data_IF_788438391159
#
_entry.id   IF_788438391159
#
_cell.length_a   1.000
_cell.length_b   1.000
_cell.length_c   1.000
_cell.angle_alpha   90.00
_cell.angle_beta   90.00
_cell.angle_gamma   90.00
#
_symmetry.space_group_name_H-M   'P 1'
#
loop_
_entity.id
_entity.type
_entity.pdbx_description
1 polymer ?
#
# COMPACT_ATOMS: atom_id res chain seq x y z
N UNK A 1 34.97 3.23 7.86
CA UNK A 1 34.06 3.70 6.77
C UNK A 1 32.92 2.74 7.19
N UNK A 2 31.84 3.38 7.42
CA UNK A 2 30.75 1.93 7.19
C UNK A 2 30.37 2.39 5.94
N UNK A 3 30.21 1.24 5.50
CA UNK A 3 29.62 1.45 3.93
C UNK A 3 28.12 1.52 3.88
N UNK A 4 27.19 2.66 3.52
CA UNK A 4 26.22 2.96 3.45
C UNK A 4 25.03 1.85 3.25
N UNK A 5 24.40 0.85 4.08
CA UNK A 5 23.56 -0.04 4.20
C UNK A 5 22.48 0.34 3.20
N UNK A 6 22.48 0.01 2.12
CA UNK A 6 21.33 0.17 0.97
C UNK A 6 20.50 -0.92 1.16
N UNK A 7 19.24 -0.22 2.09
CA UNK A 7 17.95 -1.14 2.03
C UNK A 7 17.13 -1.33 0.87
N UNK A 8 17.97 -2.22 -0.22
CA UNK A 8 17.79 -2.87 -1.24
C UNK A 8 15.71 -3.18 -1.22
N UNK A 9 15.02 -2.32 -0.70
CA UNK A 9 13.61 -2.99 -0.51
C UNK A 9 13.42 -3.52 -2.34
N UNK A 10 12.99 -4.51 -2.71
CA UNK A 10 12.87 -5.10 -4.23
C UNK A 10 11.81 -4.27 -4.97
N UNK A 11 10.89 -4.20 -4.02
CA UNK A 11 9.45 -3.75 -4.21
C UNK A 11 9.83 -2.32 -4.70
N UNK A 12 10.04 -1.26 -4.16
CA UNK A 12 10.23 0.13 -3.82
C UNK A 12 10.81 0.75 -4.73
N UNK A 13 12.61 0.17 -5.08
CA UNK A 13 13.17 0.37 -5.93
C UNK A 13 13.14 0.43 -7.97
N UNK A 14 12.40 -0.43 -7.76
CA UNK A 14 12.15 -1.42 -9.31
C UNK A 14 11.11 -0.17 -9.85
N UNK A 15 10.93 -0.08 -10.74
CA UNK A 15 9.19 0.77 -11.48
C UNK A 15 8.31 -0.51 -11.77
N UNK A 16 8.41 -2.00 -11.66
CA UNK A 16 7.72 -2.97 -11.98
C UNK A 16 6.88 -2.60 -10.22
N UNK A 17 7.39 -2.67 -9.44
CA UNK A 17 7.04 -2.65 -7.89
C UNK A 17 6.51 -1.49 -7.38
N UNK A 18 6.75 -0.23 -7.97
CA UNK A 18 6.25 1.65 -8.00
C UNK A 18 4.50 0.79 -8.67
N UNK A 19 4.66 0.64 -9.86
CA UNK A 19 3.38 0.29 -10.71
C UNK A 19 2.67 -0.55 -9.85
N UNK A 20 3.48 -1.89 -9.16
CA UNK A 20 2.21 -2.68 -8.38
C UNK A 20 1.86 -2.33 -7.14
N UNK A 21 2.31 -1.38 -6.42
CA UNK A 21 1.99 -0.51 -5.69
C UNK A 21 1.01 0.41 -6.08
N UNK A 22 1.05 1.34 -6.88
CA UNK A 22 0.21 2.22 -7.20
C UNK A 22 -0.92 1.54 -7.40
N UNK A 23 -0.80 0.57 -8.40
CA UNK A 23 -2.23 -0.79 -8.66
C UNK A 23 -2.75 -1.12 -7.52
N UNK A 24 -2.25 -1.65 -6.66
CA UNK A 24 -3.12 -2.16 -5.55
C UNK A 24 -3.88 -1.01 -4.72
N UNK A 25 -3.13 -0.65 -4.59
CA UNK A 25 -4.22 1.16 -4.01
C UNK A 25 -4.93 1.64 -5.04
N UNK A 26 -4.99 1.87 -6.05
CA UNK A 26 -6.31 2.19 -6.97
C UNK A 26 -7.39 1.07 -7.25
N UNK A 27 -6.82 -0.10 -7.30
CA UNK A 27 -8.01 -1.29 -7.89
C UNK A 27 -8.19 -1.43 -6.08
N UNK A 28 -7.95 -1.36 -4.86
CA UNK A 28 -8.25 -1.85 -3.55
C UNK A 28 -9.40 -0.50 -3.45
N UNK A 29 -9.19 0.52 -3.42
CA UNK A 29 -10.21 1.72 -3.51
C UNK A 29 -11.25 1.55 -4.17
N UNK A 30 -11.25 1.00 -5.60
CA UNK A 30 -12.17 0.86 -6.62
C UNK A 30 -13.26 0.23 -6.16
N UNK A 31 -12.76 -0.88 -5.14
CA UNK A 31 -13.85 -2.12 -4.86
C UNK A 31 -15.29 -1.53 -4.56
N UNK A 32 -15.21 -0.72 -3.56
CA UNK A 32 -16.52 -0.09 -3.06
C UNK A 32 -17.67 0.07 -4.76
N UNK A 33 -17.54 0.08 -5.90
CA UNK A 33 -18.09 0.76 -6.62
C UNK A 33 -18.42 -0.33 -7.43
N UNK A 34 -17.82 -1.25 -7.44
CA UNK A 34 -17.87 -2.88 -7.78
C UNK A 34 -18.66 -4.26 -7.27
N UNK A 35 -18.32 -4.31 -6.33
CA UNK A 35 -18.69 -5.21 -5.15
C UNK A 35 -19.85 -4.60 -4.13
N UNK A 36 -20.98 -4.88 -4.39
CA UNK A 36 -22.34 -4.72 -3.57
C UNK A 36 -22.52 -5.48 -2.61
N UNK A 37 -22.41 -6.58 -2.59
CA UNK A 37 -22.52 -7.56 -1.91
C UNK A 37 -21.42 -7.56 -0.08
N UNK A 38 -21.58 -7.27 0.36
CA UNK A 38 -20.79 -7.13 1.79
C UNK A 38 -19.95 -7.99 2.14
N UNK A 39 -20.09 -9.43 2.23
CA UNK A 39 -19.09 -10.58 2.16
C UNK A 39 -17.92 -10.71 0.89
N UNK A 40 -18.53 -10.55 0.25
CA UNK A 40 -17.40 -10.39 -1.14
C UNK A 40 -16.62 -9.24 -1.05
N UNK A 41 -17.27 -8.19 -0.66
CA UNK A 41 -16.36 -7.20 -0.85
C UNK A 41 -14.84 -7.25 0.64
N UNK A 42 -15.78 -7.55 1.68
CA UNK A 42 -14.55 -7.74 2.86
C UNK A 42 -13.50 -9.02 2.46
N UNK A 43 -14.58 -9.91 1.83
CA UNK A 43 -13.50 -11.13 1.34
C UNK A 43 -12.05 -10.41 0.06
N UNK A 44 -12.60 -9.80 -0.72
CA UNK A 44 -12.06 -9.33 -1.87
C UNK A 44 -10.43 -8.11 -0.89
N UNK A 45 -11.36 -7.24 -0.26
CA UNK A 45 -9.87 -6.53 1.27
C UNK A 45 -8.92 -7.76 1.60
N UNK A 46 -9.46 -8.54 2.47
CA UNK A 46 -8.88 -9.98 2.71
C UNK A 46 -7.54 -10.54 1.59
N UNK A 47 -8.00 -10.71 0.97
CA UNK A 47 -7.27 -11.32 -0.32
C UNK A 47 -6.61 -11.02 -1.10
N UNK A 48 -6.79 -9.25 -1.27
CA UNK A 48 -6.14 -9.07 -1.81
C UNK A 48 -4.97 -8.29 -0.92
N UNK A 49 -5.24 -8.21 0.82
CA UNK A 49 -4.15 -7.62 1.51
C UNK A 49 -3.55 -9.20 1.68
N UNK A 50 -3.63 -10.09 1.57
CA UNK A 50 -2.99 -11.39 1.41
C UNK A 50 -2.18 -11.57 0.24
N UNK A 51 -2.49 -11.47 -0.48
CA UNK A 51 -2.10 -11.86 -1.97
C UNK A 51 -0.91 -10.80 -2.13
N UNK A 52 -0.67 -9.33 -1.77
CA UNK A 52 -0.19 -8.51 -2.34
C UNK A 52 1.06 -8.33 -1.22
N UNK A 53 0.51 -8.66 0.57
CA UNK A 53 1.79 -9.71 0.96
C UNK A 53 2.19 -10.63 0.64
N UNK A 54 1.78 -11.58 0.13
CA UNK A 54 2.41 -12.21 -0.36
C UNK A 54 3.20 -12.26 -1.68
N UNK A 55 2.92 -11.37 -2.66
CA UNK A 55 3.90 -11.05 -3.71
C UNK A 55 5.32 -10.08 -2.89
N UNK A 56 4.89 -9.04 -2.10
CA UNK A 56 6.20 -8.45 -1.35
C UNK A 56 6.76 -9.15 -0.61
N UNK A 57 6.60 -10.47 0.09
CA UNK A 57 7.43 -11.41 0.62
C UNK A 57 8.24 -11.77 -0.42
N UNK A 58 7.32 -12.69 -1.09
CA UNK A 58 8.18 -13.52 -2.54
C UNK A 58 9.32 -12.77 -3.23
N UNK A 59 8.99 -10.85 -3.61
CA UNK A 59 10.01 -10.25 -4.47
C UNK A 59 11.18 -10.01 -3.34
N UNK A 60 11.10 -9.60 -2.02
CA UNK A 60 11.85 -9.58 -0.97
C UNK A 60 12.65 -10.47 -0.67
N UNK A 61 12.30 -11.87 -0.59
CA UNK A 61 12.65 -12.98 -0.26
C UNK A 61 13.98 -13.53 -1.22
N UNK A 62 13.67 -13.19 -2.58
CA UNK A 62 14.55 -13.27 -3.73
C UNK A 62 15.65 -11.96 -3.88
N UNK A 63 15.33 -11.26 -3.16
CA UNK A 63 16.90 -10.09 -3.06
C UNK A 63 17.49 -10.30 -2.16
N UNK A 64 17.08 -11.29 -1.44
CA UNK A 64 18.15 -11.06 0.05
C UNK A 64 18.82 -12.59 0.09
N UNK A 65 19.24 -13.18 -1.33
CA UNK A 65 20.01 -15.00 -1.68
C UNK A 65 21.32 -14.78 -0.82
N UNK A 66 21.90 -13.81 -1.44
CA UNK A 66 23.36 -12.75 -0.70
C UNK A 66 23.89 -12.42 0.26
N UNK A 67 22.35 -11.63 1.07
CA UNK A 67 22.63 -11.27 1.99
C UNK A 67 22.38 -11.61 3.48
N UNK A 68 23.34 -11.27 4.88
CA UNK A 68 23.17 -12.29 5.78
C UNK A 68 22.17 -11.88 6.82
N UNK A 69 21.28 -12.48 7.01
CA UNK A 69 19.82 -13.01 7.62
C UNK A 69 19.71 -11.48 8.55
N UNK A 70 18.84 -11.01 8.23
CA UNK A 70 18.28 -9.45 9.05
C UNK A 70 17.72 -9.99 10.41
N UNK A 71 18.39 -9.37 11.82
CA UNK A 71 18.35 -9.50 12.77
C UNK A 71 17.05 -9.41 13.66
N UNK A 72 16.38 -10.23 13.47
CA UNK A 72 15.21 -10.14 14.09
C UNK A 72 15.00 -9.43 15.21
N UNK A 73 14.33 -8.21 14.77
CA UNK A 73 14.11 -7.07 15.86
C UNK A 73 13.49 -7.34 17.32
N UNK A 74 14.03 -7.57 18.18
CA UNK A 74 13.39 -8.08 19.62
C UNK A 74 12.07 -6.86 19.60
N UNK A 75 10.72 -7.75 18.89
CA UNK A 75 9.61 -6.46 19.13
C UNK A 75 8.81 -7.01 20.21
N UNK A 76 8.74 -6.39 21.42
CA UNK A 76 7.70 -6.83 22.55
C UNK A 76 6.06 -7.04 22.10
N UNK A 77 6.05 -8.25 22.42
CA UNK A 77 4.86 -8.99 22.69
C UNK A 77 3.60 -7.78 22.42
N UNK A 78 3.77 -6.65 23.16
CA UNK A 78 2.81 -5.64 23.19
C UNK A 78 2.88 -4.88 21.99
N UNK A 79 3.92 -4.72 20.77
CA UNK A 79 3.53 -4.17 20.02
C UNK A 79 2.44 -4.11 19.15
N UNK A 80 2.40 -5.73 19.00
CA UNK A 80 1.13 -6.09 18.38
C UNK A 80 0.06 -5.77 18.08
N UNK A 81 -0.15 -6.04 19.55
CA UNK A 81 -1.74 -4.98 19.68
C UNK A 81 -1.92 -3.69 19.59
N UNK A 82 -1.00 -3.12 19.90
CA UNK A 82 -0.68 -1.24 19.53
C UNK A 82 -0.41 -1.56 18.02
N UNK A 83 0.13 -2.25 17.30
CA UNK A 83 -0.12 -2.01 16.00
C UNK A 83 -1.33 -2.62 14.99
N UNK A 84 -1.89 -3.20 15.26
CA UNK A 84 -3.30 -3.62 15.40
C UNK A 84 -4.31 -2.55 15.80
N UNK A 85 -4.35 -1.79 16.65
CA UNK A 85 -4.83 -1.01 17.30
C UNK A 85 -4.93 0.37 16.32
N UNK A 86 -3.72 0.82 16.09
CA UNK A 86 -2.96 1.87 14.98
C UNK A 86 -4.11 1.83 14.17
N UNK A 87 -4.04 0.93 13.71
CA UNK A 87 -4.93 0.21 12.16
C UNK A 87 -5.78 0.13 11.91
N UNK A 88 -6.32 -0.41 13.29
CA UNK A 88 -8.21 -0.28 13.35
C UNK A 88 -8.78 1.58 13.49
N UNK A 89 -7.86 2.22 14.64
CA UNK A 89 -7.98 3.77 14.76
C UNK A 89 -7.71 4.13 13.20
N UNK A 90 -6.49 4.14 12.41
CA UNK A 90 -6.10 4.96 11.10
C UNK A 90 -7.54 4.45 9.90
N UNK A 91 -7.76 3.34 9.82
CA UNK A 91 -9.29 2.78 9.76
C UNK A 91 -10.44 3.59 9.75
N UNK A 92 -10.79 3.73 10.85
CA UNK A 92 -11.98 4.59 11.48
C UNK A 92 -12.04 5.89 10.81
N UNK A 93 -10.89 6.66 11.45
CA UNK A 93 -10.58 8.05 10.96
C UNK A 93 -10.72 7.98 9.43
N UNK A 94 -10.12 7.26 8.80
CA UNK A 94 -9.91 7.69 7.10
C UNK A 94 -11.95 7.49 6.67
N UNK A 95 -12.71 6.44 7.32
CA UNK A 95 -13.91 6.19 6.94
C UNK A 95 -14.75 6.92 6.69
N UNK A 96 -14.52 8.02 7.35
CA UNK A 96 -15.36 9.27 7.92
C UNK A 96 -14.90 10.40 6.28
N UNK A 97 -14.04 10.74 6.89
CA UNK A 97 -13.25 11.36 5.92
C UNK A 97 -13.07 11.17 3.86
N UNK A 98 -12.96 9.67 3.93
CA UNK A 98 -13.81 8.96 2.69
C UNK A 98 -14.77 9.50 2.53
N UNK A 99 -15.98 8.70 2.98
CA UNK A 99 -17.20 8.96 2.72
C UNK A 99 -17.85 10.37 2.71
N UNK A 100 -17.04 11.37 3.16
CA UNK A 100 -17.65 12.81 2.98
C UNK A 100 -16.80 13.11 1.24
N UNK A 101 -15.65 13.08 1.28
CA UNK A 101 -15.08 12.61 -0.09
C UNK A 101 -16.07 12.73 -1.11
N UNK A 102 -16.47 11.20 -1.05
CA UNK A 102 -16.98 10.09 -1.93
C UNK A 102 -18.71 10.62 -2.43
N UNK A 103 -19.29 11.60 -1.09
CA UNK A 103 -20.21 11.83 -1.30
C UNK A 103 -20.44 12.92 -2.07
N UNK A 104 -19.91 13.93 -1.66
CA UNK A 104 -19.27 15.37 -2.41
C UNK A 104 -18.87 14.91 -3.81
N UNK A 105 -18.30 14.12 -4.42
CA UNK A 105 -17.64 13.57 -5.89
C UNK A 105 -19.45 13.04 -6.36
N UNK A 106 -20.11 12.11 -6.18
CA UNK A 106 -21.35 11.66 -5.97
C UNK A 106 -22.32 13.16 -6.19
N UNK A 107 -22.18 14.08 -5.63
CA UNK A 107 -22.73 15.03 -5.70
C UNK A 107 -22.83 15.36 -7.37
N UNK A 108 -21.20 15.79 -7.71
CA UNK A 108 -20.87 16.16 -8.69
C UNK A 108 -21.14 15.23 -9.85
N UNK A 109 -21.98 14.17 -9.90
CA UNK A 109 -22.71 13.98 -10.80
C UNK A 109 -21.36 12.23 -11.37
N UNK A 110 -20.50 12.37 -10.79
CA UNK A 110 -19.34 10.69 -10.79
C UNK A 110 -20.39 9.86 -10.36
N UNK A 111 -20.42 8.75 -11.55
CA UNK A 111 -21.56 7.69 -11.24
C UNK A 111 -20.54 6.46 -10.15
N UNK A 112 -18.64 6.80 -10.22
CA UNK A 112 -18.03 5.88 -9.73
C UNK A 112 -17.45 6.92 -8.86
N UNK A 113 -17.33 7.16 -7.70
CA UNK A 113 -16.43 8.11 -7.48
C UNK A 113 -15.38 7.51 -6.43
N UNK A 114 -15.55 5.91 -6.18
CA UNK A 114 -14.42 5.50 -5.32
C UNK A 114 -13.53 4.83 -6.43
N UNK A 115 -13.92 4.90 -7.71
CA UNK A 115 -13.08 4.37 -8.68
C UNK A 115 -12.19 5.41 -9.33
N UNK A 116 -12.74 7.31 -9.26
CA UNK A 116 -11.86 8.24 -9.30
C UNK A 116 -11.13 8.65 -8.26
N UNK A 117 -11.42 8.25 -6.60
CA UNK A 117 -10.29 8.19 -6.13
C UNK A 117 -9.29 7.31 -5.95
N UNK A 118 -9.68 5.88 -6.19
CA UNK A 118 -8.81 5.01 -6.79
C UNK A 118 -7.57 5.76 -7.26
N UNK A 119 -7.85 5.76 -9.09
CA UNK A 119 -7.28 6.39 -9.95
C UNK A 119 -6.47 7.49 -9.58
N UNK A 120 -6.87 8.73 -8.56
CA UNK A 120 -6.38 9.42 -8.29
C UNK A 120 -4.87 9.21 -6.56
N UNK A 121 -5.47 8.10 -5.94
CA UNK A 121 -4.42 7.59 -5.29
C UNK A 121 -3.91 6.97 -5.63
N UNK A 122 -3.97 5.81 -6.85
CA UNK A 122 -2.48 5.12 -7.87
C UNK A 122 -1.51 6.30 -8.22
N UNK A 123 -2.31 7.17 -9.35
CA UNK A 123 -1.34 8.41 -10.00
C UNK A 123 -0.35 8.85 -8.37
N UNK A 124 -0.79 9.81 -7.57
CA UNK A 124 -0.72 10.23 -5.92
C UNK A 124 1.26 8.69 -5.79
N UNK A 125 0.05 7.95 -5.61
CA UNK A 125 1.42 7.03 -4.79
C UNK A 125 2.61 6.45 -6.13
N UNK A 126 2.57 6.35 -7.13
CA UNK A 126 3.22 6.22 -8.81
C UNK A 126 4.28 7.39 -8.83
N UNK A 127 4.03 8.86 -8.44
CA UNK A 127 4.57 10.06 -8.80
C UNK A 127 5.64 10.23 -7.19
N UNK A 128 4.84 9.84 -6.69
CA UNK A 128 5.92 9.95 -5.30
C UNK A 128 6.57 8.79 -4.99
N UNK A 129 6.06 8.02 -5.34
CA UNK A 129 7.60 6.00 -5.31
C UNK A 129 8.50 7.36 -6.63
N UNK A 130 8.09 6.97 -7.38
CA UNK A 130 9.29 7.85 -8.77
C UNK A 130 9.78 8.83 -8.48
N UNK A 131 9.35 9.99 -8.09
CA UNK A 131 10.24 10.91 -7.38
C UNK A 131 11.17 10.79 -5.95
N UNK A 132 10.91 9.72 -5.24
CA UNK A 132 11.81 8.92 -4.56
C UNK A 132 13.00 8.22 -4.81
N UNK A 133 12.68 7.44 -6.18
CA UNK A 133 13.33 6.85 -6.72
C UNK A 133 14.52 7.35 -7.39
N UNK A 134 13.90 8.86 -8.38
CA UNK A 134 14.44 9.43 -8.61
C UNK A 134 15.89 10.21 -7.74
N UNK A 135 15.04 10.79 -6.80
CA UNK A 135 16.40 11.51 -5.71
C UNK A 135 17.25 10.16 -5.08
N UNK A 136 17.05 9.16 -4.89
CA UNK A 136 17.69 8.23 -4.44
C UNK A 136 18.54 7.72 -5.69
N UNK A 137 18.48 7.85 -7.06
CA UNK A 137 19.47 7.82 -8.14
C UNK A 137 20.17 8.97 -7.95
N UNK A 138 20.06 9.69 -7.69
CA UNK A 138 20.81 11.50 -7.71
C UNK A 138 21.67 11.48 -6.23
N UNK A 139 21.79 10.60 -5.72
CA UNK A 139 22.33 10.73 -4.61
C UNK A 139 23.33 9.63 -4.45
N UNK A 140 23.33 8.61 -5.37
CA UNK A 140 24.71 7.57 -5.26
C UNK A 140 25.27 7.70 -6.52
#
# INVERSE_FOLDING_TARGET
MTSPKTDNYALDDTLAGRITQAAAVGIMTAFPDWIKNKTALVCAYVLSFLGFGALVAYVNAESHEDQPEPETPDVPVWAIPVAFGILVLGGWLSIKTQKSLVGFIRRRGVSKPWTVCGAIGAALVFVLSELEARENAARN
#
